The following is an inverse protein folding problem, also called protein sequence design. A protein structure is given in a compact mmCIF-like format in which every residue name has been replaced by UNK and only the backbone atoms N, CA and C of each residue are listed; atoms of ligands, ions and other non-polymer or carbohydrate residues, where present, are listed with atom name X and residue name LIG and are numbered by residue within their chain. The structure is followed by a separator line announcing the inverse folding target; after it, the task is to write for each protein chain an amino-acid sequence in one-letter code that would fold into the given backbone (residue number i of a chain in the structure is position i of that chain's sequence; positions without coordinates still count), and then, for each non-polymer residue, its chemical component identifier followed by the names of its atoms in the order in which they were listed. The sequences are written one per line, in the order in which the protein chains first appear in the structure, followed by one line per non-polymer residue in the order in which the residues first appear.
data_IF_682044298510
#
_entry.id   IF_682044298510
#
_cell.length_a   1.000
_cell.length_b   1.000
_cell.length_c   1.000
_cell.angle_alpha   90.00
_cell.angle_beta   90.00
_cell.angle_gamma   90.00
#
_symmetry.space_group_name_H-M   'P 1'
#
loop_
_entity.id
_entity.type
_entity.pdbx_description
1 polymer ?
#
# COMPACT_ATOMS: atom_id res chain seq x y z
N UNK A 1 40.63 -9.45 29.60
CA UNK A 1 40.82 -8.93 30.37
C UNK A 1 41.09 -7.44 29.92
N UNK A 2 39.95 -6.91 29.57
CA UNK A 2 39.79 -5.22 29.03
C UNK A 2 39.95 -4.58 30.18
N UNK A 3 41.72 -3.62 29.21
CA UNK A 3 41.89 -2.42 30.09
C UNK A 3 41.10 -1.27 30.69
N UNK A 4 40.72 -1.22 31.70
CA UNK A 4 39.71 -0.12 31.91
C UNK A 4 39.66 1.20 31.37
N UNK A 5 40.95 1.66 31.99
CA UNK A 5 41.97 3.06 31.55
C UNK A 5 41.90 3.06 30.12
N UNK A 6 42.03 2.17 29.24
CA UNK A 6 41.70 1.85 27.67
C UNK A 6 40.26 2.39 26.95
N UNK A 7 39.65 2.17 27.75
CA UNK A 7 38.00 2.10 27.82
C UNK A 7 37.61 3.57 27.63
N UNK A 8 38.06 4.33 29.10
CA UNK A 8 37.62 5.65 29.80
C UNK A 8 38.43 6.56 28.81
N UNK A 9 39.71 5.98 28.61
CA UNK A 9 40.56 7.13 27.49
C UNK A 9 39.60 7.04 25.51
N UNK A 10 38.74 6.50 25.51
CA UNK A 10 38.44 6.11 24.37
C UNK A 10 39.16 5.09 23.07
N UNK A 11 40.03 4.55 23.51
CA UNK A 11 40.75 4.15 21.87
C UNK A 11 40.33 2.60 22.40
N UNK A 12 39.83 2.14 22.96
CA UNK A 12 38.96 0.90 22.13
C UNK A 12 37.78 1.02 21.94
N UNK A 13 37.06 0.67 20.99
CA UNK A 13 35.96 0.46 20.44
C UNK A 13 35.03 1.59 20.85
N UNK A 14 34.80 2.67 19.75
CA UNK A 14 34.23 3.68 20.10
C UNK A 14 32.08 3.58 20.48
N UNK A 15 31.99 4.19 21.37
CA UNK A 15 30.74 4.38 21.55
C UNK A 15 29.60 5.69 21.10
N UNK A 16 28.99 5.65 20.00
CA UNK A 16 28.26 6.22 19.47
C UNK A 16 27.19 6.63 20.12
N UNK A 17 26.30 8.08 20.72
CA UNK A 17 25.12 8.50 20.95
C UNK A 17 24.65 9.34 19.76
N UNK A 18 23.49 9.40 19.50
CA UNK A 18 22.64 10.70 19.02
C UNK A 18 21.75 11.14 19.70
N UNK A 19 22.03 12.93 20.06
CA UNK A 19 21.44 14.01 20.96
C UNK A 19 20.20 14.45 20.06
N UNK A 20 19.33 14.18 20.63
CA UNK A 20 18.11 14.81 19.85
C UNK A 20 17.67 15.86 20.84
N UNK A 21 18.25 16.75 20.34
CA UNK A 21 18.45 18.46 21.32
C UNK A 21 16.89 18.68 21.39
N UNK A 22 16.46 18.75 20.50
CA UNK A 22 14.44 19.23 20.95
C UNK A 22 14.06 18.22 21.71
N UNK A 23 14.23 16.78 21.93
CA UNK A 23 13.57 16.11 22.96
C UNK A 23 14.48 16.15 24.31
N UNK A 24 15.76 16.53 24.40
CA UNK A 24 16.49 16.61 25.30
C UNK A 24 16.81 14.65 25.87
N UNK A 25 16.97 14.26 24.81
CA UNK A 25 17.51 12.70 24.89
C UNK A 25 18.57 12.76 24.26
N UNK A 26 19.28 11.66 25.03
CA UNK A 26 20.30 10.52 24.29
C UNK A 26 20.18 9.44 23.76
N UNK A 27 20.31 9.08 22.29
CA UNK A 27 19.64 7.83 22.17
C UNK A 27 21.07 7.29 21.83
N UNK A 28 21.63 5.81 22.25
CA UNK A 28 22.14 4.87 22.35
C UNK A 28 22.12 4.32 20.88
N UNK A 29 23.35 4.65 19.78
CA UNK A 29 23.74 3.75 18.49
C UNK A 29 24.61 2.61 18.72
N UNK A 30 25.95 2.48 18.71
CA UNK A 30 26.63 1.63 19.71
C UNK A 30 27.13 1.67 20.59
N UNK A 31 27.91 0.39 21.53
CA UNK A 31 28.43 0.53 22.74
C UNK A 31 27.42 0.21 23.96
N UNK A 32 26.01 -0.07 23.86
CA UNK A 32 25.12 -0.66 24.63
C UNK A 32 25.58 -1.24 26.07
N UNK A 33 26.49 -2.23 25.36
CA UNK A 33 26.63 -3.39 26.40
C UNK A 33 27.67 -3.03 27.83
N UNK A 34 27.84 -1.97 26.84
CA UNK A 34 29.43 -1.19 27.72
C UNK A 34 28.39 -0.16 28.80
N UNK A 35 27.35 0.25 28.92
CA UNK A 35 26.65 0.77 29.73
C UNK A 35 26.44 0.03 31.31
N UNK A 36 26.21 -1.32 31.23
CA UNK A 36 25.87 -2.01 32.55
C UNK A 36 27.66 -2.23 32.96
N UNK A 37 28.24 -2.33 31.93
CA UNK A 37 30.13 -2.49 32.77
C UNK A 37 30.45 -0.98 33.41
N UNK A 38 30.11 0.27 32.85
CA UNK A 38 30.38 1.07 33.36
C UNK A 38 30.26 1.30 34.69
N UNK A 39 28.18 0.89 34.73
CA UNK A 39 27.57 1.46 35.50
C UNK A 39 28.22 0.61 37.05
N UNK A 40 28.07 -1.01 36.83
CA UNK A 40 28.84 -1.85 37.60
C UNK A 40 30.11 -1.41 37.88
N UNK A 41 31.10 -0.53 37.71
CA UNK A 41 32.19 -0.23 37.64
C UNK A 41 32.21 1.20 38.28
N UNK A 42 30.93 1.59 38.96
CA UNK A 42 30.98 2.47 39.29
C UNK A 42 31.60 4.17 38.39
N UNK A 43 31.34 3.73 37.20
CA UNK A 43 32.14 4.85 36.98
C UNK A 43 30.69 5.87 35.96
N UNK A 44 30.79 6.85 36.47
CA UNK A 44 29.65 8.18 36.08
C UNK A 44 29.45 8.48 34.74
N UNK A 45 30.88 8.26 34.18
CA UNK A 45 31.00 8.80 32.83
C UNK A 45 31.28 7.78 31.80
N UNK A 46 31.17 7.68 30.82
CA UNK A 46 31.37 6.64 28.97
C UNK A 46 31.56 8.02 28.24
N UNK A 47 33.00 7.64 27.52
CA UNK A 47 33.64 8.29 26.65
C UNK A 47 32.70 8.17 25.26
N UNK A 48 31.98 9.02 24.51
CA UNK A 48 31.37 8.54 23.38
C UNK A 48 30.98 9.74 22.06
N UNK A 49 31.19 9.11 21.10
CA UNK A 49 31.00 10.15 19.72
C UNK A 49 29.45 10.76 20.09
N UNK A 50 29.12 11.84 20.36
CA UNK A 50 27.81 12.47 20.28
C UNK A 50 27.18 12.90 18.91
N UNK A 51 26.34 12.36 18.32
CA UNK A 51 25.69 13.01 17.02
C UNK A 51 24.65 13.95 17.06
N UNK A 52 24.44 14.95 16.91
CA UNK A 52 23.28 15.96 17.09
C UNK A 52 22.79 15.12 15.59
N UNK A 53 20.76 15.12 15.85
CA UNK A 53 19.70 14.75 15.32
C UNK A 53 18.79 15.50 15.48
N UNK A 54 18.26 16.33 14.34
CA UNK A 54 17.28 17.11 15.08
C UNK A 54 15.91 16.45 14.77
N UNK A 55 15.16 17.06 15.49
CA UNK A 55 13.69 16.15 15.61
C UNK A 55 12.71 16.79 15.01
N UNK A 56 11.30 16.30 14.27
CA UNK A 56 10.37 17.85 13.81
C UNK A 56 10.13 18.32 14.81
N UNK A 57 9.60 19.70 14.66
CA UNK A 57 8.56 20.31 15.60
C UNK A 57 7.28 19.59 16.36
N UNK A 58 6.72 19.64 17.55
CA UNK A 58 5.66 19.02 17.99
C UNK A 58 4.38 19.47 17.35
N UNK A 59 4.17 20.68 16.57
CA UNK A 59 3.09 21.02 15.64
C UNK A 59 2.74 20.66 14.68
N UNK A 60 3.96 19.45 14.17
CA UNK A 60 3.99 18.64 12.92
C UNK A 60 3.58 17.44 13.17
N UNK A 61 3.28 16.94 14.33
CA UNK A 61 3.18 15.51 14.60
C UNK A 61 1.39 15.49 15.69
N UNK A 62 1.10 14.81 15.25
CA UNK A 62 -0.64 14.03 16.25
C UNK A 62 -0.63 12.68 15.94
N UNK A 63 -0.30 12.55 17.66
CA UNK A 63 -0.90 11.18 17.50
C UNK A 63 -2.51 10.79 17.73
N UNK A 64 -2.48 9.92 16.99
CA UNK A 64 -4.00 9.26 16.60
C UNK A 64 -4.06 7.70 17.72
N UNK A 65 -5.01 7.54 18.96
CA UNK A 65 -5.56 6.18 19.16
C UNK A 65 -6.95 5.73 18.55
N UNK A 66 -6.73 4.60 17.83
CA UNK A 66 -7.66 4.56 16.98
C UNK A 66 -7.96 2.69 17.46
N UNK A 67 -9.32 2.97 17.72
CA UNK A 67 -10.34 1.78 18.00
C UNK A 67 -10.99 1.38 17.19
N UNK A 68 -11.09 0.62 16.63
CA UNK A 68 -12.09 0.05 15.56
C UNK A 68 -12.36 -1.76 14.71
N UNK A 69 -13.59 -1.80 14.97
CA UNK A 69 -13.66 -3.41 15.07
C UNK A 69 -12.64 -4.45 15.15
N UNK A 70 -12.14 -4.45 17.10
CA UNK A 70 -11.47 -5.47 16.92
C UNK A 70 -9.75 -5.10 17.26
N UNK A 71 -9.59 -4.12 16.46
CA UNK A 71 -8.02 -3.89 16.53
C UNK A 71 -8.22 -2.24 17.33
N UNK A 72 -6.84 -2.67 18.17
CA UNK A 72 -7.09 -1.09 19.06
C UNK A 72 -5.13 -0.63 18.51
N UNK A 73 -4.81 0.43 17.84
CA UNK A 73 -3.85 1.26 16.99
C UNK A 73 -3.53 2.59 17.54
N UNK A 74 -1.78 2.73 18.06
CA UNK A 74 -1.78 4.05 18.23
C UNK A 74 -0.61 4.23 17.42
N UNK A 75 -0.80 5.52 16.56
CA UNK A 75 -0.50 5.71 15.24
C UNK A 75 0.12 7.45 14.80
N UNK A 76 1.81 7.77 15.01
CA UNK A 76 1.77 9.10 15.17
C UNK A 76 1.70 9.28 13.16
N UNK A 77 0.92 10.94 13.01
CA UNK A 77 1.00 11.52 11.72
C UNK A 77 2.07 12.74 11.90
N UNK A 78 3.13 12.65 10.94
CA UNK A 78 3.51 13.88 10.80
C UNK A 78 2.89 14.43 9.22
N UNK A 79 2.77 16.25 9.16
CA UNK A 79 2.20 16.70 8.23
C UNK A 79 1.38 16.20 7.91
N UNK A 80 0.39 15.75 8.67
CA UNK A 80 -0.96 15.08 7.89
C UNK A 80 -0.72 14.01 6.44
N UNK A 81 0.49 13.18 7.05
CA UNK A 81 0.61 12.21 5.42
C UNK A 81 1.30 11.24 5.91
N UNK A 82 2.51 10.91 6.87
CA UNK A 82 3.30 10.41 7.05
C UNK A 82 2.70 9.75 8.47
N UNK A 83 2.74 8.45 8.26
CA UNK A 83 2.02 7.60 9.67
C UNK A 83 3.19 6.58 9.97
N UNK A 84 3.33 6.65 11.34
CA UNK A 84 3.95 5.25 12.06
C UNK A 84 3.37 4.93 13.18
N UNK A 85 3.47 3.71 12.96
CA UNK A 85 2.77 2.63 14.44
C UNK A 85 3.60 3.09 15.70
N UNK A 86 3.46 3.82 16.46
CA UNK A 86 3.57 3.90 17.77
C UNK A 86 3.57 2.49 18.59
N UNK A 87 4.55 1.37 18.77
CA UNK A 87 4.60 0.32 19.18
C UNK A 87 4.79 0.12 20.74
N UNK A 88 4.93 1.33 21.41
CA UNK A 88 4.97 1.00 22.63
C UNK A 88 3.86 2.53 23.58
N UNK A 89 2.80 2.80 23.38
CA UNK A 89 2.19 4.19 23.41
C UNK A 89 2.29 3.89 25.07
N UNK A 90 2.63 3.25 25.92
CA UNK A 90 2.63 3.29 27.48
C UNK A 90 3.42 4.19 27.95
N UNK A 91 4.73 4.29 26.98
CA UNK A 91 6.06 5.20 27.44
C UNK A 91 6.28 6.68 26.26
N UNK A 92 5.52 6.00 25.23
CA UNK A 92 5.48 7.61 24.16
C UNK A 92 4.82 8.23 24.44
N UNK A 93 3.57 8.33 24.71
CA UNK A 93 2.90 8.99 24.99
C UNK A 93 2.88 10.33 26.10
N UNK A 94 3.56 9.76 27.05
CA UNK A 94 3.97 10.69 28.09
C UNK A 94 5.05 11.70 27.32
N UNK A 95 5.77 11.07 26.87
CA UNK A 95 7.06 11.73 26.58
C UNK A 95 6.32 12.83 24.98
N UNK A 96 5.95 12.32 24.52
CA UNK A 96 5.13 13.55 23.32
C UNK A 96 4.66 14.21 23.29
N UNK A 97 3.71 14.02 24.80
CA UNK A 97 2.79 14.70 25.56
C UNK A 97 3.73 15.88 26.32
N UNK A 98 4.49 15.74 26.93
CA UNK A 98 5.76 16.44 27.26
C UNK A 98 5.97 17.55 26.52
N UNK A 99 7.02 16.75 25.06
CA UNK A 99 7.27 18.00 24.22
C UNK A 99 6.24 18.46 23.47
N UNK A 100 5.16 18.56 23.97
CA UNK A 100 3.83 18.83 23.03
C UNK A 100 2.98 18.62 22.18
N UNK A 101 3.43 17.68 22.38
CA UNK A 101 2.66 16.71 20.51
C UNK A 101 1.32 16.54 20.78
N UNK A 102 0.36 16.94 20.00
CA UNK A 102 -1.30 16.70 20.12
C UNK A 102 -1.23 15.21 20.06
N UNK A 103 -2.37 14.51 21.13
CA UNK A 103 -2.98 13.59 21.21
C UNK A 103 -4.65 13.37 20.89
N UNK A 104 -4.96 12.59 19.60
CA UNK A 104 -6.60 12.87 19.00
C UNK A 104 -7.08 11.50 19.72
N UNK A 105 -8.21 11.21 19.92
CA UNK A 105 -9.00 10.39 19.97
C UNK A 105 -9.76 9.95 18.29
N UNK A 106 -10.05 10.77 18.09
CA UNK A 106 -10.95 10.67 16.51
C UNK A 106 -10.00 10.53 15.41
N UNK A 107 -9.86 9.67 14.63
CA UNK A 107 -9.28 9.10 13.20
C UNK A 107 -10.39 10.35 12.18
N UNK A 108 -9.37 11.40 11.54
CA UNK A 108 -10.15 12.27 10.66
C UNK A 108 -10.97 11.75 9.61
N UNK A 109 -11.62 11.91 9.24
CA UNK A 109 -12.06 12.13 8.11
C UNK A 109 -12.23 11.63 6.36
N UNK A 110 -10.92 12.60 6.83
CA UNK A 110 -10.16 13.15 5.25
C UNK A 110 -9.03 12.41 4.98
N UNK A 111 -8.79 11.80 6.20
CA UNK A 111 -7.65 10.04 5.75
C UNK A 111 -8.34 9.35 5.39
N UNK A 112 -7.44 8.43 4.60
CA UNK A 112 -7.96 6.64 4.38
C UNK A 112 -8.51 6.09 5.51
N UNK A 113 -9.38 5.37 5.49
CA UNK A 113 -9.73 4.65 6.58
C UNK A 113 -8.88 3.58 7.13
N UNK A 114 -8.53 3.60 8.62
CA UNK A 114 -7.71 2.68 9.18
C UNK A 114 -7.67 1.44 9.34
N UNK A 115 -8.48 0.99 8.16
CA UNK A 115 -8.51 -0.75 7.94
C UNK A 115 -7.17 -0.68 6.75
N UNK A 116 -7.48 0.65 5.97
CA UNK A 116 -6.52 0.46 4.89
C UNK A 116 -5.25 1.14 5.37
N UNK A 117 -4.97 2.05 6.34
CA UNK A 117 -3.59 2.33 7.12
C UNK A 117 -2.93 0.88 7.31
N UNK A 118 -4.10 0.01 8.60
CA UNK A 118 -3.39 -1.02 8.66
C UNK A 118 -2.59 -1.75 7.73
N UNK A 119 -3.59 -2.49 6.76
CA UNK A 119 -3.09 -3.38 5.54
C UNK A 119 -2.07 -2.62 5.28
N UNK A 120 -2.03 -1.32 4.83
CA UNK A 120 -0.54 -0.96 4.76
C UNK A 120 0.87 -1.13 5.20
N UNK A 121 0.38 -1.06 6.54
CA UNK A 121 1.72 -1.46 7.85
C UNK A 121 2.13 -3.21 7.21
N UNK A 122 1.20 -3.75 6.89
CA UNK A 122 1.48 -5.57 6.68
C UNK A 122 2.11 -5.48 4.97
N UNK A 123 2.04 -4.37 3.82
CA UNK A 123 2.26 -4.65 2.53
C UNK A 123 3.85 -4.86 2.12
N UNK A 124 4.26 -5.53 1.43
CA UNK A 124 5.61 -5.50 0.91
C UNK A 124 6.08 -4.23 0.37
N UNK A 125 7.84 -3.72 0.92
CA UNK A 125 7.69 -2.75 0.58
C UNK A 125 8.32 -2.59 -1.30
N UNK A 126 8.14 -1.62 -1.71
CA UNK A 126 7.70 -1.35 -3.14
C UNK A 126 7.17 0.15 -3.82
N UNK A 127 7.37 0.25 -5.07
CA UNK A 127 7.39 1.53 -5.99
C UNK A 127 5.92 2.17 -5.89
N UNK A 128 5.14 1.56 -5.06
CA UNK A 128 3.44 2.77 -4.78
C UNK A 128 2.81 1.93 -3.69
N UNK A 129 4.00 0.74 -3.09
CA UNK A 129 2.92 0.10 -1.72
C UNK A 129 3.11 1.98 -0.97
N UNK A 130 2.05 1.85 0.31
CA UNK A 130 2.50 2.71 1.37
C UNK A 130 3.43 3.33 2.01
N UNK A 131 4.28 1.89 2.33
CA UNK A 131 5.77 1.91 2.72
C UNK A 131 6.83 2.77 2.13
N UNK A 132 7.12 4.03 2.63
CA UNK A 132 8.07 4.25 2.48
C UNK A 132 8.48 5.79 1.63
N UNK A 133 8.85 7.00 2.69
CA UNK A 133 9.54 8.08 2.42
C UNK A 133 10.82 7.68 1.66
N UNK A 134 11.31 8.05 0.49
CA UNK A 134 12.70 7.99 -0.01
C UNK A 134 13.70 8.37 1.24
N UNK A 135 12.93 9.96 1.83
CA UNK A 135 13.46 10.64 2.84
C UNK A 135 13.52 10.11 4.39
N UNK A 136 13.27 8.95 4.70
CA UNK A 136 13.00 8.09 5.61
C UNK A 136 13.82 6.29 5.93
N UNK A 137 14.10 6.39 4.34
CA UNK A 137 15.15 5.20 4.31
C UNK A 137 14.86 4.06 4.69
N UNK A 138 14.68 3.08 5.49
CA UNK A 138 13.86 1.74 6.19
C UNK A 138 13.10 1.83 6.99
N UNK A 139 12.65 3.19 7.54
CA UNK A 139 11.69 3.51 8.61
C UNK A 139 10.68 2.39 8.09
N UNK A 140 9.45 2.38 8.89
CA UNK A 140 8.24 1.70 8.44
C UNK A 140 7.25 2.62 9.03
N UNK A 141 7.15 3.46 7.65
CA UNK A 141 6.43 4.71 7.67
C UNK A 141 5.54 4.71 6.39
N UNK A 142 3.93 4.62 6.78
CA UNK A 142 3.05 4.75 5.93
C UNK A 142 3.32 6.21 4.92
N UNK A 143 2.60 6.32 3.59
CA UNK A 143 1.88 7.17 3.12
C UNK A 143 0.55 7.51 2.68
N UNK A 144 -0.35 8.59 3.64
CA UNK A 144 -1.17 8.89 3.21
C UNK A 144 -1.95 9.02 1.87
N UNK A 145 -1.39 9.86 1.00
CA UNK A 145 -1.50 10.48 -0.14
C UNK A 145 -1.12 9.34 -1.04
N UNK A 146 -0.32 8.15 -0.85
CA UNK A 146 -0.25 7.34 -1.64
C UNK A 146 -1.23 6.02 -1.57
N UNK A 147 -1.76 5.95 -0.40
CA UNK A 147 -3.78 5.69 -0.21
C UNK A 147 -4.54 5.81 -0.76
N UNK A 148 -4.59 7.39 -0.69
CA UNK A 148 -5.51 8.36 -1.42
C UNK A 148 -5.54 7.91 -2.77
N UNK A 149 -4.31 8.16 -3.61
CA UNK A 149 -4.01 8.04 -5.15
C UNK A 149 -4.36 6.52 -5.08
N UNK A 150 -4.18 5.24 -4.80
CA UNK A 150 -4.42 3.53 -4.75
C UNK A 150 -5.50 3.94 -4.82
N UNK A 151 -6.62 4.36 -3.80
CA UNK A 151 -7.98 4.23 -3.90
C UNK A 151 -8.58 4.98 -4.96
N UNK A 152 -8.41 6.39 -4.95
CA UNK A 152 -9.00 7.23 -6.32
C UNK A 152 -9.39 6.22 -7.66
N UNK A 153 -7.43 6.01 -7.87
CA UNK A 153 -7.42 5.19 -9.18
C UNK A 153 -8.34 3.59 -9.10
N UNK A 154 -8.30 3.15 -8.10
CA UNK A 154 -9.58 1.76 -8.25
C UNK A 154 -11.07 2.21 -8.40
N UNK A 155 -11.35 3.18 -7.80
CA UNK A 155 -12.68 3.74 -8.39
C UNK A 155 -12.95 4.17 -9.53
N UNK A 156 -12.04 4.56 -10.27
CA UNK A 156 -12.22 5.07 -11.98
C UNK A 156 -12.83 3.80 -12.31
N UNK A 157 -13.91 4.42 -13.19
CA UNK A 157 -14.31 3.17 -14.16
C UNK A 157 -13.73 3.01 -15.09
N UNK A 158 -13.37 1.62 -15.66
CA UNK A 158 -12.73 0.88 -16.73
C UNK A 158 -13.81 0.26 -17.44
N UNK A 159 -13.43 -0.16 -18.42
CA UNK A 159 -14.05 -1.18 -19.79
C UNK A 159 -13.68 -2.31 -19.82
N UNK A 160 -14.49 -3.01 -19.39
CA UNK A 160 -13.61 -4.09 -18.93
C UNK A 160 -14.81 -5.43 -19.90
N UNK A 161 -14.48 -6.61 -20.69
CA UNK A 161 -14.52 -7.78 -20.68
C UNK A 161 -15.03 -8.82 -19.94
N UNK A 162 -15.78 -9.73 -19.65
CA UNK A 162 -16.22 -10.67 -19.00
C UNK A 162 -15.10 -11.40 -18.06
N UNK A 163 -14.23 -11.79 -18.94
CA UNK A 163 -13.14 -12.17 -18.42
C UNK A 163 -12.12 -11.65 -17.30
N UNK A 164 -12.41 -10.66 -17.44
CA UNK A 164 -11.90 -9.34 -17.13
C UNK A 164 -12.46 -9.14 -15.68
N UNK A 165 -13.37 -9.27 -15.34
CA UNK A 165 -14.29 -9.64 -13.74
C UNK A 165 -14.01 -10.47 -12.83
N UNK A 166 -13.48 -9.65 -11.75
CA UNK A 166 -13.20 -11.07 -10.70
C UNK A 166 -14.26 -11.67 -10.22
N UNK A 167 -15.55 -11.19 -10.09
CA UNK A 167 -16.94 -11.79 -9.20
C UNK A 167 -17.87 -12.21 -10.48
N UNK A 168 -17.33 -12.41 -11.29
CA UNK A 168 -18.67 -12.89 -12.61
C UNK A 168 -18.46 -14.27 -12.87
N UNK A 169 -19.45 -15.00 -12.68
CA UNK A 169 -19.12 -16.28 -13.35
C UNK A 169 -20.25 -16.07 -14.10
N UNK A 170 -20.23 -16.29 -15.70
CA UNK A 170 -21.50 -16.39 -16.58
C UNK A 170 -21.96 -18.02 -16.42
N UNK A 171 -23.40 -17.61 -16.44
CA UNK A 171 -24.24 -19.21 -16.95
C UNK A 171 -24.20 -19.86 -17.95
N UNK A 172 -22.96 -21.02 -18.03
CA UNK A 172 -23.28 -21.81 -18.83
C UNK A 172 -24.28 -21.62 -20.14
N UNK A 173 -25.43 -21.74 -19.46
CA UNK A 173 -26.92 -21.44 -20.35
C UNK A 173 -26.45 -20.71 -21.42
N UNK A 174 -26.13 -19.32 -21.51
CA UNK A 174 -25.52 -18.21 -22.70
C UNK A 174 -24.69 -19.02 -23.73
N UNK A 175 -23.96 -19.99 -23.39
CA UNK A 175 -23.55 -20.91 -24.43
C UNK A 175 -24.06 -21.87 -25.01
N UNK A 176 -25.25 -22.23 -24.45
CA UNK A 176 -26.10 -23.44 -24.97
C UNK A 176 -27.23 -22.88 -25.95
N UNK A 177 -27.50 -21.48 -25.56
CA UNK A 177 -28.41 -21.10 -26.28
C UNK A 177 -27.81 -20.37 -27.80
N UNK A 178 -26.75 -19.84 -27.65
CA UNK A 178 -25.76 -19.15 -28.85
C UNK A 178 -25.35 -20.61 -29.57
N UNK A 179 -25.51 -21.49 -29.03
CA UNK A 179 -25.23 -22.97 -30.09
C UNK A 179 -26.46 -23.42 -30.61
N UNK A 180 -27.30 -23.86 -29.52
CA UNK A 180 -28.26 -24.28 -29.75
C UNK A 180 -29.08 -23.51 -31.76
N UNK A 181 -28.89 -22.37 -31.78
CA UNK A 181 -29.42 -21.71 -32.44
C UNK A 181 -28.04 -21.36 -34.05
N UNK A 182 -26.94 -21.48 -33.61
CA UNK A 182 -25.91 -21.40 -34.44
C UNK A 182 -25.62 -22.65 -35.46
N UNK A 183 -25.62 -23.91 -34.70
CA UNK A 183 -25.60 -24.62 -35.25
C UNK A 183 -26.71 -25.52 -36.37
N UNK A 184 -28.43 -25.10 -36.22
CA UNK A 184 -28.77 -25.44 -36.96
C UNK A 184 -28.73 -24.16 -38.14
N UNK A 185 -28.16 -23.49 -37.93
CA UNK A 185 -28.56 -22.55 -39.16
C UNK A 185 -27.07 -22.55 -39.57
N UNK A 186 -26.14 -23.12 -39.08
CA UNK A 186 -25.32 -23.25 -40.03
C UNK A 186 -25.90 -24.86 -41.24
N UNK A 187 -26.23 -25.72 -40.55
CA UNK A 187 -26.66 -26.76 -41.13
C UNK A 187 -27.39 -26.46 -42.41
N UNK A 188 -28.50 -25.31 -41.72
CA UNK A 188 -29.69 -25.03 -43.13
C UNK A 188 -28.84 -24.29 -44.35
N UNK A 189 -28.02 -23.63 -43.89
CA UNK A 189 -26.81 -23.12 -45.24
C UNK A 189 -26.19 -24.46 -45.88
N UNK A 190 -26.27 -25.12 -45.40
CA UNK A 190 -25.30 -26.03 -45.91
C UNK A 190 -26.37 -26.97 -46.80
N UNK A 191 -27.15 -27.31 -46.33
CA UNK A 191 -27.80 -28.05 -46.65
C UNK A 191 -29.54 -27.52 -48.31
N UNK A 192 -29.92 -25.98 -48.03
CA UNK A 192 -30.34 -25.62 -48.48
C UNK A 192 -30.00 -25.83 -50.02
N UNK A 193 -30.67 -26.10 -51.43
CA UNK A 193 -30.45 -25.89 -52.97
C UNK A 193 -30.52 -24.02 -52.88
N UNK A 194 -29.18 -24.24 -54.08
CA UNK A 194 -28.95 -23.07 -54.56
C UNK A 194 -30.32 -22.12 -55.19
N UNK A 195 -31.64 -22.28 -55.03
CA UNK A 195 -32.69 -22.06 -55.87
C UNK A 195 -33.56 -21.38 -54.76
N UNK A 196 -32.83 -21.43 -53.14
CA UNK A 196 -33.64 -20.79 -52.52
C UNK A 196 -32.74 -19.66 -51.49
N UNK A 197 -32.50 -18.51 -52.24
CA UNK A 197 -31.15 -17.79 -52.14
C UNK A 197 -31.83 -16.82 -50.91
N UNK A 198 -33.27 -16.67 -50.89
CA UNK A 198 -33.49 -15.80 -49.67
C UNK A 198 -33.77 -16.48 -48.33
N UNK A 199 -34.33 -17.69 -48.51
CA UNK A 199 -33.87 -18.65 -47.58
C UNK A 199 -32.17 -18.73 -46.67
N UNK A 200 -31.14 -19.01 -47.74
CA UNK A 200 -30.28 -18.71 -47.01
C UNK A 200 -29.81 -17.60 -46.60
N UNK A 201 -30.05 -16.39 -47.13
CA UNK A 201 -29.67 -15.13 -46.42
C UNK A 201 -30.28 -15.11 -45.19
N UNK A 202 -31.32 -15.01 -45.09
CA UNK A 202 -32.25 -15.57 -43.38
C UNK A 202 -31.17 -16.34 -42.90
N UNK A 203 -30.86 -18.03 -42.99
CA UNK A 203 -30.11 -18.38 -42.13
C UNK A 203 -28.88 -17.77 -41.99
N UNK A 204 -28.20 -17.53 -43.32
CA UNK A 204 -27.16 -16.21 -42.68
C UNK A 204 -26.92 -15.36 -41.87
N UNK A 205 -28.07 -14.45 -41.83
CA UNK A 205 -27.91 -13.65 -40.87
C UNK A 205 -28.45 -13.94 -39.19
N UNK A 206 -29.26 -14.82 -39.18
CA UNK A 206 -29.50 -15.83 -38.10
C UNK A 206 -28.39 -16.33 -37.14
N UNK A 207 -27.54 -17.17 -38.17
CA UNK A 207 -26.08 -17.53 -37.91
C UNK A 207 -25.16 -16.41 -37.39
N UNK A 208 -25.23 -15.60 -37.94
CA UNK A 208 -24.40 -14.35 -37.62
C UNK A 208 -24.90 -13.94 -36.20
N UNK A 209 -25.91 -13.11 -35.83
CA UNK A 209 -26.35 -12.80 -34.76
C UNK A 209 -25.98 -13.96 -33.70
N UNK A 210 -26.54 -14.75 -33.89
CA UNK A 210 -25.91 -16.24 -32.59
C UNK A 210 -24.95 -16.12 -32.18
N UNK A 211 -24.05 -16.32 -33.50
CA UNK A 211 -22.80 -16.47 -32.75
C UNK A 211 -22.34 -14.93 -32.17
N UNK A 212 -22.63 -13.68 -33.04
CA UNK A 212 -22.14 -12.70 -32.54
C UNK A 212 -22.71 -12.43 -31.06
N UNK A 213 -24.00 -13.01 -30.63
CA UNK A 213 -24.56 -12.66 -29.60
C UNK A 213 -23.94 -13.44 -28.15
N UNK A 214 -23.30 -14.80 -28.64
CA UNK A 214 -22.63 -15.66 -27.48
C UNK A 214 -21.19 -15.24 -27.66
N UNK A 215 -20.23 -14.23 -28.51
CA UNK A 215 -19.19 -13.66 -28.10
C UNK A 215 -18.94 -12.50 -27.52
N UNK A 216 -20.01 -11.66 -28.08
CA UNK A 216 -19.80 -10.21 -27.95
C UNK A 216 -19.04 -9.98 -26.31
N UNK A 217 -19.72 -10.70 -24.97
CA UNK A 217 -19.48 -10.85 -24.16
C UNK A 217 -18.18 -10.83 -23.87
N UNK A 218 -17.20 -11.33 -24.80
CA UNK A 218 -16.31 -11.67 -24.31
C UNK A 218 -15.03 -11.36 -25.11
N UNK A 219 -15.32 -10.79 -26.40
CA UNK A 219 -14.54 -10.33 -27.15
C UNK A 219 -14.57 -8.25 -27.17
N UNK A 220 -15.75 -8.01 -26.72
CA UNK A 220 -16.23 -6.45 -26.69
C UNK A 220 -16.12 -6.29 -25.05
N UNK A 221 -15.63 -5.05 -24.55
CA UNK A 221 -15.42 -4.53 -23.33
C UNK A 221 -16.95 -4.00 -23.08
N UNK A 222 -18.09 -4.25 -23.13
CA UNK A 222 -18.97 -3.47 -22.91
C UNK A 222 -19.49 -2.86 -21.52
N UNK A 223 -19.33 -3.92 -20.70
CA UNK A 223 -18.84 -3.55 -19.37
C UNK A 223 -18.26 -2.51 -18.74
N UNK A 224 -18.72 -1.79 -17.60
CA UNK A 224 -17.98 -0.56 -17.04
C UNK A 224 -18.33 -1.40 -15.66
N UNK A 225 -17.00 -1.02 -15.11
CA UNK A 225 -17.04 -1.50 -14.12
C UNK A 225 -15.63 -0.52 -13.20
N UNK A 226 -15.90 -0.83 -12.04
CA UNK A 226 -14.58 0.16 -11.21
C UNK A 226 -13.31 -0.99 -11.10
N UNK A 227 -12.02 -0.40 -11.26
CA UNK A 227 -10.97 -1.08 -11.01
C UNK A 227 -10.87 -2.17 -10.46
N UNK A 228 -11.14 -1.95 -9.33
CA UNK A 228 -11.60 -2.94 -8.33
C UNK A 228 -11.83 -4.31 -8.48
N UNK A 229 -13.36 -4.20 -9.37
CA UNK A 229 -13.85 -5.09 -9.75
C UNK A 229 -13.38 -6.41 -10.69
N UNK A 230 -11.79 -5.41 -10.96
CA UNK A 230 -11.22 -6.60 -12.64
C UNK A 230 -10.49 -7.59 -11.75
N UNK A 231 -10.55 -9.14 -12.16
CA UNK A 231 -9.44 -10.07 -11.90
C UNK A 231 -7.97 -9.90 -12.12
N UNK A 232 -8.01 -8.88 -12.85
CA UNK A 232 -6.20 -8.48 -13.09
C UNK A 232 -5.91 -7.06 -12.05
N UNK A 233 -4.50 -8.02 -11.73
CA UNK A 233 -4.07 -6.91 -10.39
C UNK A 233 -3.72 -5.57 -11.37
N UNK A 234 -3.75 -4.58 -10.88
CA UNK A 234 -3.74 -3.52 -11.78
C UNK A 234 -3.20 -2.63 -10.90
N UNK A 235 -1.50 -1.88 -11.10
CA UNK A 235 -0.90 -1.07 -10.47
C UNK A 235 -0.73 0.46 -10.61
N UNK A 236 -1.11 1.35 -9.35
CA UNK A 236 -1.10 2.71 -9.69
C UNK A 236 0.21 3.25 -10.76
N UNK A 237 0.15 3.92 -12.12
CA UNK A 237 0.95 4.37 -12.67
C UNK A 237 1.78 5.49 -11.97
N UNK A 238 2.72 5.56 -12.57
CA UNK A 238 4.01 6.25 -11.69
C UNK A 238 3.86 7.75 -11.85
N UNK A 239 3.26 7.93 -12.36
CA UNK A 239 2.97 9.45 -12.76
C UNK A 239 1.63 10.22 -12.16
N UNK A 240 1.13 9.21 -11.63
CA UNK A 240 -0.21 9.07 -10.77
C UNK A 240 0.17 9.34 -9.15
N UNK A 241 1.28 8.84 -8.64
CA UNK A 241 1.67 8.53 -7.53
C UNK A 241 2.63 9.66 -6.88
N UNK A 242 2.13 10.45 -5.96
CA UNK A 242 2.40 11.69 -5.71
C UNK A 242 4.06 11.74 -5.11
N UNK A 243 4.70 11.06 -6.23
CA UNK A 243 6.34 11.31 -5.69
C UNK A 243 6.71 11.02 -6.89
N UNK A 244 6.61 10.71 -8.02
CA UNK A 244 6.86 10.92 -9.46
C UNK A 244 8.28 11.75 -9.76
N UNK A 245 8.23 12.98 -9.54
CA UNK A 245 9.65 14.02 -9.80
C UNK A 245 10.57 13.93 -8.88
N UNK A 246 10.73 13.26 -7.41
CA UNK A 246 11.58 13.19 -6.65
C UNK A 246 12.29 11.85 -7.10
N UNK A 247 12.32 11.06 -7.87
CA UNK A 247 13.22 9.09 -7.86
C UNK A 247 13.98 9.24 -8.92
N UNK A 248 15.12 8.87 -8.10
CA UNK A 248 16.18 8.54 -9.01
C UNK A 248 16.57 7.15 -9.76
N UNK A 249 15.27 6.57 -9.69
CA UNK A 249 15.34 5.26 -10.09
C UNK A 249 13.92 4.46 -10.45
N UNK A 250 14.29 3.62 -11.55
CA UNK A 250 12.63 2.58 -11.97
C UNK A 250 13.05 1.85 -11.03
N UNK A 251 11.88 0.80 -10.37
CA UNK A 251 11.40 -0.18 -9.71
C UNK A 251 10.46 -0.73 -10.31
N UNK A 252 10.78 -2.22 -9.92
CA UNK A 252 9.47 -3.22 -10.33
C UNK A 252 8.60 -3.36 -9.59
N UNK A 253 7.60 -3.98 -9.77
CA UNK A 253 6.25 -4.49 -8.65
C UNK A 253 6.01 -5.95 -8.81
N UNK A 254 5.73 -6.44 -7.93
CA UNK A 254 5.00 -7.43 -7.70
C UNK A 254 3.95 -8.07 -6.53
#
# INVERSE_FOLDING_TARGET
MDNPSALVAGTLNNASYSWIKQLGLFAPGEGKNRVDFFREEGIDSIPAKVYERAYPEPNRIVIYSVKKNGFSATWAVLDGRWVESVQNPSWTLPLMNAYGVKTNSTWPREFPAPEKVQLAFFESRGVTSPFGNPEFGNAHVVDLDTIRAILAFQDEPEKATIHDLQLVKIDPRVWKYSLAVSLPSCALLVALPNAWAEARIIAGIVFGMAACTGLLPYVAPIITTPRHGLAKKQYLPLERAPKYGKRTGRRMLG
#
